data_IF_377418893600
#
_entry.id   IF_377418893600
#
_cell.length_a   1.000
_cell.length_b   1.000
_cell.length_c   1.000
_cell.angle_alpha   90.00
_cell.angle_beta   90.00
_cell.angle_gamma   90.00
#
_symmetry.space_group_name_H-M   'P 1'
#
loop_
_entity.id
_entity.type
_entity.pdbx_description
1 polymer ?
#
# COMPACT_ATOMS: atom_id res chain seq x y z
N UNK A 1 16.36 6.03 35.02
CA UNK A 1 15.53 4.94 34.74
C UNK A 1 14.75 5.87 33.39
N UNK A 2 14.20 5.04 32.56
CA UNK A 2 13.13 5.26 31.37
C UNK A 2 11.73 3.98 31.23
N UNK A 3 11.22 4.17 32.51
CA UNK A 3 10.45 3.27 32.54
C UNK A 3 8.86 3.72 31.55
N UNK A 4 8.22 2.29 30.99
CA UNK A 4 7.62 2.66 29.93
C UNK A 4 7.48 3.97 28.46
N UNK A 5 8.65 4.33 28.49
CA UNK A 5 8.63 5.38 27.34
C UNK A 5 9.61 5.02 26.60
N UNK A 6 8.60 3.89 25.80
CA UNK A 6 9.39 2.99 24.52
C UNK A 6 8.37 4.06 23.55
N UNK A 7 8.98 3.41 21.83
CA UNK A 7 8.75 4.79 20.58
C UNK A 7 9.59 5.63 20.55
N UNK A 8 9.93 6.34 19.29
CA UNK A 8 10.72 7.09 18.05
C UNK A 8 9.83 8.89 18.75
N UNK A 9 10.69 9.51 19.62
CA UNK A 9 10.27 10.99 18.95
C UNK A 9 10.26 12.03 18.35
N UNK A 10 11.18 11.32 17.06
CA UNK A 10 11.44 11.93 15.85
C UNK A 10 11.79 13.45 15.64
N UNK A 11 12.31 13.89 16.70
CA UNK A 11 12.43 15.64 17.31
C UNK A 11 11.07 16.09 16.52
N UNK A 12 10.22 15.48 17.11
CA UNK A 12 8.68 16.59 17.14
C UNK A 12 7.78 16.25 18.25
N UNK A 13 6.88 17.44 18.41
CA UNK A 13 5.50 17.10 20.01
C UNK A 13 5.17 16.15 19.40
N UNK A 14 3.78 16.16 20.58
CA UNK A 14 3.38 14.97 20.45
C UNK A 14 2.26 15.11 19.12
N UNK A 15 1.58 16.17 19.19
CA UNK A 15 0.65 16.29 18.26
C UNK A 15 1.44 15.99 16.51
N UNK A 16 2.77 16.95 16.04
CA UNK A 16 3.14 16.47 14.88
C UNK A 16 3.65 15.18 14.88
N UNK A 17 4.16 14.55 15.46
CA UNK A 17 4.63 12.95 15.80
C UNK A 17 3.00 12.20 15.70
N UNK A 18 2.01 12.40 15.96
CA UNK A 18 0.88 11.83 15.93
C UNK A 18 0.45 11.76 14.08
N UNK A 19 0.44 12.58 13.76
CA UNK A 19 0.23 13.35 12.10
C UNK A 19 1.25 12.87 11.44
N UNK A 20 2.40 12.84 11.71
CA UNK A 20 3.19 12.26 10.77
C UNK A 20 2.97 10.53 10.58
N UNK A 21 2.58 10.20 12.00
CA UNK A 21 2.93 8.60 11.74
C UNK A 21 1.39 7.97 11.18
N UNK A 22 0.11 9.17 11.10
CA UNK A 22 -0.96 8.95 10.57
C UNK A 22 -1.01 8.85 9.24
N UNK A 23 -0.03 10.01 8.55
CA UNK A 23 -0.17 10.14 7.35
C UNK A 23 1.00 9.19 6.48
N UNK A 24 2.13 8.50 7.29
CA UNK A 24 2.76 7.29 6.92
C UNK A 24 2.39 6.05 7.00
N UNK A 25 1.44 5.74 8.08
CA UNK A 25 0.23 4.79 7.97
C UNK A 25 -0.89 4.49 6.49
N UNK A 26 -1.70 6.05 6.31
CA UNK A 26 -2.34 6.19 5.16
C UNK A 26 -1.56 5.86 3.97
N UNK A 27 -0.44 6.38 3.66
CA UNK A 27 0.17 6.12 2.55
C UNK A 27 0.24 5.16 2.03
N UNK A 28 1.17 4.32 3.55
CA UNK A 28 1.52 2.70 3.42
C UNK A 28 0.38 1.83 2.43
N UNK A 29 -0.77 2.27 3.60
CA UNK A 29 -2.33 1.11 3.32
C UNK A 29 -2.42 1.52 1.47
N UNK A 30 -2.61 2.67 1.04
CA UNK A 30 -2.72 3.04 -0.36
C UNK A 30 -1.46 2.67 -1.20
N UNK A 31 -0.63 3.24 -1.43
CA UNK A 31 0.00 2.70 -2.28
C UNK A 31 0.88 1.43 -1.97
N UNK A 32 1.27 0.60 -0.97
CA UNK A 32 1.30 -0.55 -0.39
C UNK A 32 3.63 -0.47 -0.05
N UNK A 33 3.68 0.48 -0.85
CA UNK A 33 5.04 0.90 -0.44
C UNK A 33 5.25 1.92 -0.16
N UNK A 34 6.05 2.69 0.68
CA UNK A 34 6.75 3.92 0.59
C UNK A 34 7.83 4.17 0.96
N UNK A 35 8.68 5.09 0.28
CA UNK A 35 10.17 5.51 0.66
C UNK A 35 10.21 6.45 1.84
N UNK A 36 11.23 6.35 3.01
CA UNK A 36 11.26 7.28 3.87
C UNK A 36 12.48 6.37 4.94
N UNK A 37 12.51 7.62 6.10
CA UNK A 37 13.95 7.24 6.83
C UNK A 37 13.65 5.88 7.52
N UNK A 38 15.05 5.59 7.99
CA UNK A 38 14.70 4.26 8.62
C UNK A 38 14.21 4.14 10.28
N UNK A 39 14.28 5.71 10.79
CA UNK A 39 13.25 5.58 12.35
C UNK A 39 11.99 5.90 11.87
N UNK A 40 11.58 6.31 10.89
CA UNK A 40 10.34 6.77 10.37
C UNK A 40 9.85 5.54 10.02
N UNK A 41 10.34 4.77 9.01
CA UNK A 41 10.01 3.30 8.86
C UNK A 41 9.88 2.53 10.10
N UNK A 42 10.32 2.52 10.88
CA UNK A 42 10.45 1.42 12.25
C UNK A 42 9.28 2.06 12.80
N UNK A 43 9.26 3.17 13.66
CA UNK A 43 8.18 3.68 14.35
C UNK A 43 6.84 3.32 13.39
N UNK A 44 6.94 3.60 11.61
CA UNK A 44 5.25 3.61 11.55
C UNK A 44 5.05 1.96 11.71
N UNK A 45 5.95 0.86 11.24
CA UNK A 45 5.63 -0.51 11.28
C UNK A 45 4.68 -1.19 12.25
N UNK A 46 5.45 -0.93 13.93
CA UNK A 46 4.24 -1.62 14.69
C UNK A 46 2.30 -1.15 14.62
N UNK A 47 2.09 0.35 13.66
CA UNK A 47 0.78 1.16 13.43
C UNK A 47 -0.19 0.19 12.48
N UNK A 48 0.91 -0.23 11.56
CA UNK A 48 0.48 -0.88 10.23
C UNK A 48 0.27 -2.03 10.43
N UNK A 49 0.85 -2.72 10.93
CA UNK A 49 0.65 -4.33 11.94
C UNK A 49 -0.53 -3.69 12.46
N UNK A 50 -0.69 -3.12 13.40
CA UNK A 50 -2.35 -3.14 13.83
C UNK A 50 -3.48 -2.55 13.51
N UNK A 51 -3.58 -2.19 12.29
CA UNK A 51 -4.34 -1.38 11.57
C UNK A 51 -4.88 -3.18 10.27
N UNK A 52 -4.02 -3.77 10.18
CA UNK A 52 -3.82 -4.74 9.29
C UNK A 52 -4.52 -6.05 9.98
N UNK A 53 -4.07 -6.18 11.61
CA UNK A 53 -4.31 -6.78 12.20
C UNK A 53 -6.26 -6.86 12.93
N UNK A 54 -6.54 -5.03 12.65
CA UNK A 54 -8.24 -4.99 12.98
C UNK A 54 -9.01 -5.00 11.64
N UNK A 55 -8.36 -4.95 10.32
CA UNK A 55 -8.91 -5.49 9.22
C UNK A 55 -9.19 -6.70 9.05
N UNK A 56 -8.17 -7.82 9.79
CA UNK A 56 -8.62 -9.28 9.53
C UNK A 56 -9.79 -9.42 10.73
N UNK A 57 -9.97 -8.72 11.65
CA UNK A 57 -11.25 -9.32 12.31
C UNK A 57 -12.52 -8.94 11.58
N UNK A 58 -12.58 -7.79 10.61
CA UNK A 58 -13.71 -6.97 9.95
C UNK A 58 -14.77 -7.22 10.90
N UNK A 59 -14.64 -6.50 12.14
CA UNK A 59 -16.00 -6.12 12.66
C UNK A 59 -16.58 -4.76 12.25
N UNK A 60 -17.63 -4.17 12.77
CA UNK A 60 -17.63 -2.84 12.82
C UNK A 60 -17.22 -2.23 13.66
N UNK A 61 -16.94 -2.28 14.79
CA UNK A 61 -16.14 -1.92 15.78
C UNK A 61 -14.76 -1.77 15.47
N UNK A 62 -13.59 -2.76 14.69
CA UNK A 62 -12.62 -3.00 13.87
C UNK A 62 -12.36 -1.66 12.82
N UNK A 63 -13.84 -1.67 11.86
CA UNK A 63 -13.99 0.00 10.99
C UNK A 63 -14.01 1.24 11.45
N UNK A 64 -14.64 1.44 12.89
CA UNK A 64 -14.49 2.06 13.46
C UNK A 64 -13.43 2.71 13.93
N UNK A 65 -12.70 1.83 14.85
CA UNK A 65 -11.15 2.01 15.02
C UNK A 65 -10.69 2.48 14.15
N UNK A 66 -10.31 2.13 13.03
CA UNK A 66 -9.25 1.92 11.57
C UNK A 66 -9.84 3.38 11.53
N UNK A 67 -10.66 3.64 10.85
CA UNK A 67 -11.74 5.20 10.80
C UNK A 67 -11.03 6.44 11.35
N UNK A 68 -11.21 6.35 12.77
CA UNK A 68 -10.35 6.98 13.76
C UNK A 68 -8.97 7.30 13.16
N UNK A 69 -8.21 6.06 13.00
CA UNK A 69 -6.38 6.32 12.96
C UNK A 69 -6.42 7.19 11.21
N UNK A 70 -6.89 6.18 10.05
CA UNK A 70 -6.57 6.60 8.97
C UNK A 70 -6.96 7.93 8.63
N UNK A 71 -6.44 8.53 7.39
CA UNK A 71 -7.25 10.16 7.22
C UNK A 71 -7.87 9.81 5.95
N UNK A 72 -8.19 8.96 5.34
CA UNK A 72 -8.67 8.96 3.64
C UNK A 72 -10.30 7.17 4.14
N UNK A 73 -11.23 7.84 3.30
CA UNK A 73 -12.20 6.78 3.21
C UNK A 73 -11.61 5.85 2.55
N UNK A 74 -10.63 5.91 1.00
CA UNK A 74 -10.10 5.11 0.70
C UNK A 74 -9.31 3.84 0.96
N UNK A 75 -8.26 4.66 1.84
CA UNK A 75 -7.72 3.49 2.60
C UNK A 75 -7.94 2.49 3.58
N UNK A 76 -9.86 3.06 4.01
CA UNK A 76 -10.25 2.68 5.04
C UNK A 76 -10.89 1.06 3.98
N UNK A 77 -11.35 1.66 2.82
CA UNK A 77 -11.79 0.47 2.02
C UNK A 77 -10.98 -0.14 1.38
N UNK A 78 -9.69 -0.12 1.33
CA UNK A 78 -8.89 -0.58 0.72
C UNK A 78 -8.12 -1.19 1.82
N UNK A 79 -8.07 -0.71 2.91
CA UNK A 79 -7.36 -1.73 4.06
C UNK A 79 -8.33 -3.16 4.53
N UNK A 80 -9.86 -2.63 4.38
CA UNK A 80 -10.64 -4.16 4.80
C UNK A 80 -10.64 -4.90 3.06
N UNK A 81 -11.44 -4.43 2.32
CA UNK A 81 -11.69 -5.05 1.51
C UNK A 81 -10.40 -5.83 0.17
N UNK A 82 -9.34 -4.84 0.65
CA UNK A 82 -7.94 -5.92 -0.46
C UNK A 82 -7.06 -6.49 0.57
N UNK A 83 -6.49 -5.82 1.58
CA UNK A 83 -5.05 -6.03 2.62
C UNK A 83 -5.84 -6.96 3.31
N UNK A 84 -6.73 -6.88 4.38
CA UNK A 84 -7.36 -8.15 5.32
C UNK A 84 -7.47 -9.10 4.79
N UNK A 85 -8.18 -9.40 3.74
CA UNK A 85 -8.14 -10.91 2.96
C UNK A 85 -7.29 -11.63 2.68
N UNK A 86 -6.39 -10.40 2.07
CA UNK A 86 -4.93 -11.23 1.75
C UNK A 86 -3.89 -11.55 2.82
N UNK A 87 -4.06 -11.07 4.24
CA UNK A 87 -3.35 -11.02 5.00
C UNK A 87 -3.65 -12.20 6.13
N UNK A 88 -5.06 -12.93 5.58
CA UNK A 88 -6.29 -13.27 6.97
C UNK A 88 -5.45 -14.79 7.58
N UNK A 89 -4.18 -15.19 6.47
CA UNK A 89 -3.57 -16.74 7.38
C UNK A 89 -2.43 -16.73 7.45
N UNK A 90 -2.25 -15.30 7.81
CA UNK A 90 -0.85 -14.51 8.27
C UNK A 90 -0.79 -14.02 9.63
N UNK A 91 -0.14 -15.08 10.58
CA UNK A 91 -0.06 -14.25 11.95
C UNK A 91 0.81 -13.41 12.46
N UNK A 92 1.17 -12.90 11.64
CA UNK A 92 1.87 -11.71 11.74
C UNK A 92 3.44 -10.91 10.49
N UNK A 93 3.85 -10.07 10.78
CA UNK A 93 4.89 -9.56 9.88
C UNK A 93 4.41 -9.27 8.61
N UNK A 94 3.32 -8.29 8.54
CA UNK A 94 2.70 -8.27 7.59
C UNK A 94 3.27 -7.09 6.44
N UNK A 95 4.69 -6.84 7.02
CA UNK A 95 5.66 -5.01 6.69
C UNK A 95 7.11 -5.72 6.73
N UNK A 96 7.48 -5.22 5.69
CA UNK A 96 8.83 -5.00 5.35
C UNK A 96 9.95 -4.10 5.12
N UNK A 97 10.57 -4.03 6.02
CA UNK A 97 12.07 -2.81 5.41
C UNK A 97 12.91 -2.95 5.09
N UNK A 98 13.46 -2.65 3.78
CA UNK A 98 14.58 -2.91 2.86
C UNK A 98 15.38 -1.33 3.35
N UNK A 99 16.41 -1.78 3.40
CA UNK A 99 17.39 -0.35 3.43
C UNK A 99 17.72 0.17 1.72
N UNK A 100 17.59 1.32 1.79
CA UNK A 100 18.51 1.73 0.17
C UNK A 100 19.54 2.02 0.50
N UNK A 101 20.11 2.90 1.51
CA UNK A 101 21.37 3.55 1.43
C UNK A 101 20.91 5.17 2.32
N UNK A 102 21.78 5.87 1.74
CA UNK A 102 21.73 7.45 2.28
C UNK A 102 21.07 8.20 1.06
N UNK A 103 20.30 9.43 1.33
CA UNK A 103 19.81 10.20 0.71
C UNK A 103 20.69 11.43 0.50
N UNK A 104 20.77 11.65 -0.83
CA UNK A 104 21.51 13.26 -1.31
C UNK A 104 21.08 13.84 -0.54
N UNK A 105 21.91 14.77 -0.05
CA UNK A 105 21.87 16.24 0.70
C UNK A 105 21.73 15.68 1.68
N UNK A 106 21.62 15.12 3.02
CA UNK A 106 21.26 15.03 4.30
C UNK A 106 22.52 13.93 4.64
N UNK A 107 22.65 12.96 4.02
CA UNK A 107 23.00 11.80 4.23
C UNK A 107 22.58 10.53 5.05
N UNK A 108 21.12 10.84 5.45
CA UNK A 108 19.66 10.37 5.63
C UNK A 108 20.34 9.23 5.60
N UNK A 109 20.02 8.15 6.27
CA UNK A 109 19.61 6.39 6.15
C UNK A 109 18.26 6.31 5.37
N UNK A 110 17.73 5.63 4.38
CA UNK A 110 16.34 5.77 3.93
C UNK A 110 16.44 3.89 3.41
N UNK A 111 14.99 3.67 3.57
CA UNK A 111 14.27 2.59 3.50
C UNK A 111 13.04 2.62 3.12
N UNK A 112 12.86 1.48 2.37
CA UNK A 112 11.59 1.42 1.67
C UNK A 112 10.22 0.51 2.61
N UNK A 113 9.73 1.03 3.22
CA UNK A 113 8.57 0.03 3.81
C UNK A 113 7.18 -0.51 3.20
N UNK A 114 7.44 -1.89 2.79
CA UNK A 114 6.43 -2.18 2.21
C UNK A 114 5.32 -3.39 2.72
N UNK A 115 4.32 -3.64 1.93
CA UNK A 115 3.65 -4.77 2.53
C UNK A 115 3.97 -5.85 1.98
N UNK A 116 4.47 -7.32 2.71
CA UNK A 116 4.93 -8.27 2.10
C UNK A 116 4.03 -8.52 1.11
N UNK A 117 4.18 -9.11 -0.02
CA UNK A 117 3.41 -9.50 -1.88
C UNK A 117 2.91 -9.02 -2.30
N UNK A 118 3.29 -6.99 -1.72
CA UNK A 118 2.83 -6.32 -3.02
C UNK A 118 3.42 -6.35 -4.19
N UNK A 119 4.09 -6.62 -4.26
CA UNK A 119 5.22 -6.95 -5.67
C UNK A 119 4.87 -8.13 -6.90
N UNK A 120 4.04 -9.01 -6.10
CA UNK A 120 3.51 -10.07 -6.81
C UNK A 120 2.32 -9.60 -7.03
N UNK A 121 0.86 -8.89 -6.43
CA UNK A 121 0.04 -8.36 -7.08
C UNK A 121 -0.06 -7.65 -7.84
N UNK A 122 1.19 -6.31 -7.91
CA UNK A 122 1.18 -5.59 -9.12
C UNK A 122 1.85 -6.02 -10.23
N UNK A 123 2.79 -7.27 -10.08
CA UNK A 123 3.12 -7.88 -11.49
C UNK A 123 2.03 -8.56 -11.93
N UNK A 124 1.25 -9.34 -11.16
CA UNK A 124 -0.41 -9.89 -11.55
C UNK A 124 -0.94 -9.14 -12.25
N UNK A 125 -1.26 -8.11 -11.57
CA UNK A 125 -2.43 -7.07 -12.15
C UNK A 125 -1.92 -6.12 -13.58
N UNK A 126 -0.56 -5.74 -13.71
CA UNK A 126 0.20 -5.70 -14.77
C UNK A 126 0.03 -6.75 -15.97
N UNK A 127 0.37 -7.72 -15.62
CA UNK A 127 0.17 -8.86 -16.56
C UNK A 127 -1.18 -9.11 -17.22
N UNK A 128 -2.36 -8.95 -16.22
CA UNK A 128 -3.67 -8.84 -16.72
C UNK A 128 -3.92 -7.74 -17.30
N UNK A 129 -3.57 -7.04 -17.41
CA UNK A 129 -3.74 -5.14 -18.02
C UNK A 129 -3.04 -5.25 -19.42
N UNK A 130 -2.17 -6.21 -19.70
CA UNK A 130 -1.16 -6.23 -20.54
C UNK A 130 -1.94 -7.18 -21.59
N UNK A 131 -2.41 -8.75 -20.93
CA UNK A 131 -3.45 -9.55 -21.68
C UNK A 131 -4.81 -8.76 -22.16
N UNK A 132 -5.53 -8.15 -21.46
CA UNK A 132 -6.33 -6.91 -21.79
C UNK A 132 -6.42 -6.43 -22.98
N UNK A 133 -5.54 -5.65 -22.77
CA UNK A 133 -4.85 -4.78 -24.04
C UNK A 133 -4.78 -5.52 -25.22
N UNK A 134 -4.08 -6.73 -24.84
CA UNK A 134 -3.66 -7.41 -26.72
C UNK A 134 -4.97 -7.60 -27.34
N UNK A 135 -5.79 -8.25 -26.25
CA UNK A 135 -7.05 -9.15 -26.26
C UNK A 135 -7.76 -7.86 -27.79
N UNK A 136 -8.26 -6.84 -26.64
CA UNK A 136 -8.65 -5.47 -27.56
C UNK A 136 -8.53 -5.51 -28.91
N UNK A 137 -6.69 -5.46 -28.38
CA UNK A 137 -6.32 -4.98 -30.02
C UNK A 137 -6.21 -5.99 -31.18
N UNK A 138 -6.81 -7.36 -30.93
CA UNK A 138 -6.73 -8.07 -31.46
C UNK A 138 -8.24 -8.24 -32.33
N UNK A 139 -9.30 -7.82 -31.21
CA UNK A 139 -10.86 -7.50 -32.02
C UNK A 139 -10.90 -6.48 -32.42
N UNK A 140 -10.02 -5.14 -32.43
CA UNK A 140 -9.77 -3.95 -32.95
C UNK A 140 -9.57 -4.35 -34.50
N UNK A 141 -8.57 -5.58 -34.87
CA UNK A 141 -7.99 -5.49 -36.24
C UNK A 141 -9.13 -7.12 -36.76
N UNK A 142 -10.07 -6.90 -36.06
CA UNK A 142 -10.71 -8.55 -37.15
C UNK A 142 -12.04 -7.67 -37.66
N UNK A 143 -12.12 -6.18 -37.67
CA UNK A 143 -13.54 -5.08 -38.29
C UNK A 143 -12.82 -4.51 -39.43
N UNK A 144 -11.78 -4.84 -39.81
CA UNK A 144 -11.33 -4.24 -40.73
C UNK A 144 -11.01 -4.71 -42.23
N UNK A 145 -10.95 -5.74 -42.25
CA UNK A 145 -11.42 -6.89 -43.50
C UNK A 145 -13.07 -6.95 -44.49
N UNK A 146 -13.65 -6.70 -43.33
CA UNK A 146 -15.38 -6.96 -44.54
C UNK A 146 -15.82 -5.34 -44.54
N UNK A 147 -15.08 -4.77 -45.91
CA UNK A 147 -16.10 -4.01 -46.77
C UNK A 147 -15.51 -3.62 -48.21
N UNK A 148 -15.41 -4.26 -48.73
CA UNK A 148 -15.19 -4.20 -50.66
C UNK A 148 -16.49 -4.81 -51.30
N UNK A 149 -17.65 -4.38 -51.47
CA UNK A 149 -18.43 -5.20 -52.91
C UNK A 149 -17.87 -4.49 -54.21
N UNK A 150 -17.11 -5.21 -54.94
CA UNK A 150 -16.83 -4.70 -55.99
C UNK A 150 -18.22 -4.90 -56.60
N UNK A 151 -18.44 -3.53 -57.11
CA UNK A 151 -19.65 -2.66 -58.44
C UNK A 151 -18.73 -2.78 -59.54
N UNK A 152 -18.73 -3.69 -60.41
CA UNK A 152 -18.58 -3.71 -61.79
C UNK A 152 -20.15 -3.58 -62.84
N UNK A 153 -20.08 -2.54 -63.60
CA UNK A 153 -21.15 -2.56 -64.25
C UNK A 153 -22.53 -1.61 -63.99
#
# INVERSE_FOLDING_TARGET
>A
MRHRKAGFKLKRDLAGRRSLLRNLVTSTIVEERITTTIPKAKAAKPLIEKMITLAKKDTPNARREASRFLLTKDAVVKLFDIIGPRFHQRNGGYTRIVKLGWRKGDGADTAKLELVGSELVKRAAKRAKRREERLKALHQGDHGDEEQPEESK
#
